data_IF_687618184889
#
_entry.id   IF_687618184889
#
_cell.length_a   1.000
_cell.length_b   1.000
_cell.length_c   1.000
_cell.angle_alpha   90.00
_cell.angle_beta   90.00
_cell.angle_gamma   90.00
#
_symmetry.space_group_name_H-M   'P 1'
#
loop_
_entity.id
_entity.type
_entity.pdbx_description
1 polymer ?
#
# COMPACT_ATOMS: atom_id res chain seq x y z
N UNK A 1 -4.58 6.78 17.90
CA UNK A 1 -5.08 6.19 16.60
C UNK A 1 -7.00 5.97 16.23
N UNK A 2 -7.37 5.67 17.45
CA UNK A 2 -8.92 5.71 17.34
C UNK A 2 -9.62 6.97 16.86
N UNK A 3 -9.22 7.68 17.53
CA UNK A 3 -9.86 9.32 17.58
C UNK A 3 -9.39 9.58 16.16
N UNK A 4 -8.61 9.06 15.68
CA UNK A 4 -8.25 9.86 13.95
C UNK A 4 -9.18 8.67 12.68
N UNK A 5 -8.93 7.37 13.58
CA UNK A 5 -9.99 6.52 12.13
C UNK A 5 -11.03 6.07 12.31
N UNK A 6 -11.56 6.53 13.68
CA UNK A 6 -12.80 6.50 14.56
C UNK A 6 -14.07 6.89 13.26
N UNK A 7 -15.01 6.02 12.89
CA UNK A 7 -15.69 7.07 12.14
C UNK A 7 -16.94 7.75 12.90
N UNK A 8 -16.95 9.09 12.14
CA UNK A 8 -17.56 10.03 12.96
C UNK A 8 -17.43 10.36 14.37
N UNK A 9 -16.15 10.71 14.22
CA UNK A 9 -15.65 11.02 15.87
C UNK A 9 -15.33 12.51 15.77
N UNK A 10 -15.19 12.60 17.15
CA UNK A 10 -15.73 14.01 18.06
C UNK A 10 -13.90 15.00 16.92
N UNK A 11 -14.16 15.90 16.49
CA UNK A 11 -12.65 16.13 16.08
C UNK A 11 -11.57 15.95 17.23
N UNK A 12 -10.20 15.80 16.31
CA UNK A 12 -9.32 15.34 17.12
C UNK A 12 -9.10 16.57 17.82
N UNK A 13 -9.25 16.53 19.41
CA UNK A 13 -8.10 17.94 20.27
C UNK A 13 -7.35 17.07 21.24
N UNK A 14 -6.24 18.02 21.67
CA UNK A 14 -5.48 17.83 22.65
C UNK A 14 -6.00 16.74 23.91
N UNK A 15 -7.14 17.56 24.22
CA UNK A 15 -8.03 16.99 25.66
C UNK A 15 -8.60 15.76 25.16
N UNK A 16 -9.18 15.91 23.93
CA UNK A 16 -9.59 14.18 23.81
C UNK A 16 -8.95 13.35 23.39
N UNK A 17 -7.37 13.43 22.84
CA UNK A 17 -6.20 12.68 23.05
C UNK A 17 -6.04 12.48 24.23
N UNK A 18 -6.02 12.84 25.33
CA UNK A 18 -5.13 13.07 26.81
C UNK A 18 -6.55 12.28 27.31
N UNK A 19 -8.01 12.83 27.39
CA UNK A 19 -8.65 11.71 27.91
C UNK A 19 -8.97 10.36 27.60
N UNK A 20 -8.46 9.90 26.29
CA UNK A 20 -8.58 8.90 25.83
C UNK A 20 -7.72 7.84 26.58
N UNK A 21 -6.64 8.64 26.64
CA UNK A 21 -5.36 8.16 26.57
C UNK A 21 -5.48 7.87 28.51
N UNK A 22 -5.92 9.08 29.18
CA UNK A 22 -6.01 8.62 30.82
C UNK A 22 -4.86 9.70 30.89
N UNK A 23 -4.25 10.65 29.83
CA UNK A 23 -2.95 11.62 30.66
C UNK A 23 -3.76 13.10 30.56
N UNK A 24 -2.50 13.43 31.07
CA UNK A 24 -2.77 15.26 31.33
C UNK A 24 -2.49 15.99 30.17
N UNK A 25 -2.71 17.06 29.62
CA UNK A 25 -1.76 17.67 28.81
C UNK A 25 -0.71 17.78 28.92
N UNK A 26 -0.16 18.09 30.19
CA UNK A 26 1.51 18.08 30.56
C UNK A 26 2.29 17.24 30.03
N UNK A 27 1.73 15.63 29.64
CA UNK A 27 2.39 14.74 29.82
C UNK A 27 2.38 14.29 27.51
N UNK A 28 1.28 15.20 27.60
CA UNK A 28 0.43 15.38 25.78
C UNK A 28 2.33 16.26 25.51
N UNK A 29 2.11 17.42 26.11
CA UNK A 29 3.36 18.70 25.40
C UNK A 29 4.36 18.09 25.71
N UNK A 30 4.71 17.10 26.55
CA UNK A 30 6.00 16.45 26.83
C UNK A 30 6.71 15.77 25.65
N UNK A 31 5.89 15.16 24.84
CA UNK A 31 5.85 14.11 23.94
C UNK A 31 5.66 14.96 22.02
N UNK A 32 4.48 15.77 22.47
CA UNK A 32 4.07 16.39 21.16
C UNK A 32 4.07 18.06 21.27
N UNK A 33 4.81 18.71 20.28
CA UNK A 33 4.55 20.08 20.59
C UNK A 33 3.01 20.55 20.20
N UNK A 34 2.23 20.13 19.41
CA UNK A 34 0.77 20.37 18.87
C UNK A 34 0.08 19.14 18.78
N UNK A 35 -0.93 19.49 18.03
CA UNK A 35 -2.03 18.28 18.03
C UNK A 35 -1.68 17.72 16.51
N UNK A 36 -0.71 18.87 15.57
CA UNK A 36 -0.49 18.20 14.17
C UNK A 36 0.56 17.68 14.34
N UNK A 37 1.38 17.84 15.16
CA UNK A 37 2.63 16.80 15.53
C UNK A 37 2.21 15.52 15.78
N UNK A 38 1.04 15.46 17.15
CA UNK A 38 0.72 14.03 17.41
C UNK A 38 -0.19 13.31 16.55
N UNK A 39 -1.05 13.96 15.46
CA UNK A 39 -1.54 13.29 14.09
C UNK A 39 -0.37 13.07 13.13
N UNK A 40 0.47 13.79 12.81
CA UNK A 40 1.79 13.22 11.84
C UNK A 40 2.56 11.95 12.43
N UNK A 41 2.48 11.93 14.23
CA UNK A 41 3.36 10.79 14.45
C UNK A 41 2.74 9.52 14.01
N UNK A 42 1.06 9.58 14.51
CA UNK A 42 0.39 8.38 14.52
C UNK A 42 0.13 8.08 12.65
N UNK A 43 0.00 8.77 11.89
CA UNK A 43 -0.20 8.61 10.24
C UNK A 43 1.62 7.67 10.08
N UNK A 44 2.54 8.45 10.68
CA UNK A 44 4.43 8.03 10.53
C UNK A 44 4.08 6.46 11.09
N UNK A 45 3.69 6.35 12.33
CA UNK A 45 3.86 4.97 12.51
C UNK A 45 3.17 3.67 11.83
N UNK A 46 1.64 3.95 11.53
CA UNK A 46 1.25 3.56 10.48
C UNK A 46 1.49 3.12 9.34
N UNK A 47 2.17 4.13 8.51
CA UNK A 47 2.95 3.94 7.35
C UNK A 47 4.06 3.11 7.53
N UNK A 48 5.03 3.22 8.19
CA UNK A 48 6.28 2.66 8.91
C UNK A 48 5.96 1.24 9.03
N UNK A 49 4.78 0.39 9.63
CA UNK A 49 3.96 -0.64 9.60
C UNK A 49 3.80 -1.44 8.68
N UNK A 50 3.03 -0.72 7.84
CA UNK A 50 2.95 -0.76 6.29
C UNK A 50 3.76 -1.50 5.68
N UNK A 51 4.84 -0.16 5.03
CA UNK A 51 6.40 -0.55 4.53
C UNK A 51 6.82 -1.25 5.35
N UNK A 52 7.05 -1.92 6.24
CA UNK A 52 7.79 -3.31 7.37
C UNK A 52 7.23 -4.39 6.86
N UNK A 53 5.46 -4.57 6.58
CA UNK A 53 4.50 -5.99 6.43
C UNK A 53 5.35 -5.79 5.01
N UNK A 54 5.00 -4.87 4.08
CA UNK A 54 4.96 -5.12 2.76
C UNK A 54 6.54 -5.63 2.47
N UNK A 55 7.13 -4.98 2.96
CA UNK A 55 8.70 -5.45 2.63
C UNK A 55 9.39 -6.48 2.88
N UNK A 56 8.87 -7.05 4.43
CA UNK A 56 9.08 -8.75 4.46
C UNK A 56 8.14 -9.64 3.57
N UNK A 57 6.81 -9.33 2.96
CA UNK A 57 6.48 -10.46 1.79
C UNK A 57 7.55 -10.95 0.84
N UNK A 58 7.53 -12.03 0.87
CA UNK A 58 8.18 -12.54 -0.22
C UNK A 58 7.14 -12.94 -1.51
N UNK A 59 6.16 -12.84 -1.54
CA UNK A 59 5.12 -13.38 -2.18
C UNK A 59 3.83 -12.00 -2.65
N UNK A 60 3.55 -11.79 -3.85
CA UNK A 60 2.33 -11.12 -3.99
C UNK A 60 1.32 -11.76 -2.79
N UNK A 61 0.94 -12.81 -2.91
CA UNK A 61 -0.23 -13.15 -2.49
C UNK A 61 0.03 -12.65 -0.83
N UNK A 62 1.01 -12.94 -0.23
CA UNK A 62 1.20 -12.94 0.93
C UNK A 62 1.67 -11.50 1.61
N UNK A 63 1.57 -10.48 0.73
CA UNK A 63 2.20 -8.94 0.55
C UNK A 63 0.41 -8.68 0.70
N UNK A 64 -0.62 -9.21 -0.04
CA UNK A 64 -1.91 -8.61 0.13
C UNK A 64 -2.74 -9.17 1.19
N UNK A 65 -2.30 -10.55 1.42
CA UNK A 65 -2.82 -10.78 2.54
C UNK A 65 -2.63 -10.50 4.26
N UNK A 66 -1.17 -10.14 4.23
CA UNK A 66 -0.97 -9.20 5.57
C UNK A 66 -1.00 -7.87 5.62
N UNK A 67 -1.17 -7.34 4.24
CA UNK A 67 -1.62 -5.84 4.28
C UNK A 67 -3.68 -5.87 4.37
N UNK A 68 -3.96 -6.91 4.02
CA UNK A 68 -5.37 -7.03 4.59
C UNK A 68 -5.29 -7.52 6.09
N UNK A 69 -5.16 -8.31 6.79
CA UNK A 69 -4.66 -8.29 7.96
C UNK A 69 -4.17 -7.26 8.81
N UNK A 70 -3.18 -6.41 8.52
CA UNK A 70 -3.18 -4.53 9.29
C UNK A 70 -4.08 -3.96 8.95
N UNK A 71 -4.55 -3.80 7.79
CA UNK A 71 -5.34 -2.29 7.39
C UNK A 71 -7.27 -3.02 7.45
N UNK A 72 -7.68 -3.98 7.09
CA UNK A 72 -8.65 -4.49 7.49
C UNK A 72 -9.46 -5.23 8.44
N UNK A 73 -8.83 -5.76 8.76
CA UNK A 73 -9.01 -6.85 10.31
C UNK A 73 -8.68 -5.43 11.06
N UNK A 74 -7.78 -4.40 11.38
CA UNK A 74 -7.30 -3.59 11.82
C UNK A 74 -8.36 -2.13 11.42
N UNK A 75 -9.71 -1.99 11.39
CA UNK A 75 -10.45 -1.56 10.64
C UNK A 75 -10.00 0.10 10.67
N UNK A 76 -9.68 0.78 12.01
CA UNK A 76 -9.27 2.02 12.75
C UNK A 76 -7.48 2.57 11.65
N UNK A 77 -6.95 1.31 12.01
CA UNK A 77 -5.41 1.36 11.22
C UNK A 77 -5.72 1.84 9.72
N UNK A 78 -6.46 1.13 9.10
CA UNK A 78 -6.66 1.13 7.37
C UNK A 78 -7.81 2.51 6.80
N UNK A 79 -8.43 3.13 8.10
CA UNK A 79 -8.61 4.43 7.63
C UNK A 79 -7.66 5.78 8.15
N UNK A 80 -7.13 5.25 9.46
CA UNK A 80 -5.97 6.16 9.51
C UNK A 80 -4.74 6.66 8.10
N UNK A 81 -4.98 5.14 7.74
CA UNK A 81 -3.55 4.88 6.36
C UNK A 81 -4.77 5.85 5.20
N UNK A 82 -5.55 4.90 5.04
CA UNK A 82 -6.36 4.97 3.66
C UNK A 82 -7.20 6.65 3.69
N UNK A 83 -7.79 6.76 4.53
CA UNK A 83 -9.15 7.82 4.96
C UNK A 83 -8.55 9.16 5.01
N UNK A 84 -7.52 8.94 6.62
CA UNK A 84 -7.06 10.31 7.19
C UNK A 84 -6.76 11.46 5.87
N UNK A 85 -5.69 11.20 4.91
CA UNK A 85 -5.55 11.99 4.47
C UNK A 85 -5.76 12.99 3.70
N UNK A 86 -7.53 12.45 3.33
CA UNK A 86 -8.40 13.14 2.48
C UNK A 86 -9.10 13.66 3.73
N UNK A 87 -9.07 14.01 4.60
CA UNK A 87 -10.28 14.76 5.86
C UNK A 87 -9.22 15.58 6.77
N UNK A 88 -8.19 15.11 7.03
CA UNK A 88 -7.50 15.42 8.27
C UNK A 88 -6.03 16.74 7.22
N UNK A 89 -6.15 18.13 7.87
CA UNK A 89 -5.21 18.63 6.39
C UNK A 89 -3.98 18.58 6.96
N UNK A 90 -3.62 18.45 9.03
CA UNK A 90 -2.47 18.13 8.84
C UNK A 90 -1.57 16.36 7.95
N UNK A 91 -2.50 15.53 7.89
CA UNK A 91 -2.04 14.66 6.81
C UNK A 91 -1.64 14.62 5.62
N UNK A 92 -2.47 15.97 4.78
CA UNK A 92 -2.30 16.12 3.21
C UNK A 92 -1.15 16.38 2.39
N UNK A 93 0.00 16.64 3.41
CA UNK A 93 1.69 16.82 2.99
C UNK A 93 2.35 15.28 3.69
N UNK A 94 2.03 15.07 4.62
CA UNK A 94 2.44 13.41 5.20
C UNK A 94 2.14 12.38 3.98
N UNK A 95 0.57 12.46 3.58
CA UNK A 95 0.43 11.40 2.54
C UNK A 95 0.93 11.45 1.28
N UNK A 96 1.44 12.54 0.77
CA UNK A 96 1.82 13.01 -0.53
C UNK A 96 3.40 12.87 -0.12
N UNK A 97 4.16 12.89 1.14
CA UNK A 97 5.42 12.63 1.17
C UNK A 97 5.94 10.77 1.36
N UNK A 98 4.84 10.35 1.76
CA UNK A 98 4.97 8.65 1.97
C UNK A 98 4.45 8.00 0.84
N UNK A 99 3.84 8.78 -0.44
CA UNK A 99 3.28 8.12 -1.37
C UNK A 99 4.60 7.49 -2.41
N UNK A 100 5.32 8.10 -2.49
CA UNK A 100 6.63 7.57 -3.43
C UNK A 100 7.33 6.50 -2.34
N UNK A 101 7.13 6.18 -1.34
CA UNK A 101 8.35 5.36 -0.66
C UNK A 101 6.97 3.59 -0.71
N UNK A 102 6.08 3.98 -1.23
CA UNK A 102 5.55 2.69 -1.59
C UNK A 102 5.43 2.31 -2.72
N UNK A 103 5.38 3.45 -3.59
CA UNK A 103 5.63 3.24 -5.04
C UNK A 103 7.11 2.56 -5.27
N UNK A 104 8.30 3.47 -4.89
CA UNK A 104 9.71 2.77 -4.80
C UNK A 104 9.58 1.24 -4.34
N UNK A 105 9.04 1.02 -3.35
CA UNK A 105 8.84 -0.68 -2.72
C UNK A 105 8.29 -1.58 -3.80
N UNK A 106 6.96 -1.25 -4.66
CA UNK A 106 6.90 -1.98 -5.57
C UNK A 106 7.66 -1.62 -6.94
N UNK A 107 7.86 -0.59 -7.21
CA UNK A 107 8.90 -0.86 -8.24
C UNK A 107 9.68 -1.82 -8.33
N UNK A 108 10.89 -1.99 -6.98
CA UNK A 108 12.09 -2.95 -6.48
C UNK A 108 11.21 -3.98 -7.07
N UNK A 109 9.83 -4.68 -6.15
CA UNK A 109 9.44 -5.62 -6.48
C UNK A 109 9.04 -6.27 -7.40
N UNK A 110 9.16 -5.40 -8.80
CA UNK A 110 8.35 -5.52 -10.13
C UNK A 110 9.95 -5.71 -11.31
N UNK A 111 11.07 -6.20 -10.81
CA UNK A 111 11.79 -6.84 -11.21
C UNK A 111 12.42 -7.12 -12.41
N UNK A 112 11.05 -8.10 -12.96
CA UNK A 112 11.01 -8.28 -14.39
C UNK A 112 11.04 -7.45 -15.02
N UNK A 113 10.00 -5.98 -14.86
CA UNK A 113 10.04 -5.10 -16.01
C UNK A 113 11.42 -4.21 -16.21
N UNK A 114 12.21 -4.51 -17.41
CA UNK A 114 13.47 -4.02 -17.37
C UNK A 114 13.70 -2.67 -17.50
N UNK A 115 12.84 -1.78 -18.40
CA UNK A 115 12.48 -0.65 -18.74
C UNK A 115 12.11 0.50 -17.20
N UNK A 116 13.10 1.15 -16.82
CA UNK A 116 12.89 2.16 -15.51
C UNK A 116 11.77 2.51 -15.32
N UNK A 117 11.58 3.53 -16.49
CA UNK A 117 10.19 4.69 -17.15
C UNK A 117 8.83 3.35 -16.73
N UNK A 118 9.00 2.51 -17.47
CA UNK A 118 7.77 1.67 -17.64
C UNK A 118 7.70 0.94 -15.78
N UNK A 119 8.94 0.45 -15.42
CA UNK A 119 8.56 -0.08 -13.82
C UNK A 119 7.62 0.66 -13.38
N UNK A 120 7.93 2.11 -12.99
CA UNK A 120 7.83 3.53 -12.74
C UNK A 120 6.34 3.62 -12.73
N UNK A 121 6.11 3.88 -13.97
CA UNK A 121 4.78 3.57 -14.51
C UNK A 121 3.80 2.71 -14.04
N UNK A 122 3.85 1.38 -14.09
CA UNK A 122 3.36 -0.02 -13.79
C UNK A 122 3.09 0.25 -12.34
N UNK A 123 4.27 0.65 -11.52
CA UNK A 123 4.53 0.44 -9.88
C UNK A 123 2.93 1.90 -9.24
N UNK A 124 3.39 2.80 -10.02
CA UNK A 124 2.65 4.17 -9.50
C UNK A 124 0.93 3.85 -9.99
N UNK A 125 0.76 3.00 -11.15
CA UNK A 125 -0.45 2.55 -11.31
C UNK A 125 -1.22 1.67 -10.72
N UNK A 126 -0.42 0.44 -9.87
CA UNK A 126 -0.54 -0.57 -9.12
C UNK A 126 -1.17 0.26 -7.68
N UNK A 127 -0.25 0.80 -7.16
CA UNK A 127 -0.11 1.61 -6.03
C UNK A 127 -1.77 2.66 -5.80
N UNK A 128 -1.85 3.50 -7.20
CA UNK A 128 -2.83 3.90 -7.50
C UNK A 128 -4.62 3.03 -6.98
N UNK A 129 -4.54 1.97 -7.92
CA UNK A 129 -5.23 0.86 -8.00
C UNK A 129 -5.67 0.24 -6.52
N UNK A 130 -4.91 -0.01 -6.11
CA UNK A 130 -4.80 -0.93 -4.81
C UNK A 130 -5.21 0.18 -3.44
N UNK A 131 -5.17 1.74 -3.85
CA UNK A 131 -5.42 2.43 -2.68
C UNK A 131 -6.89 2.47 -3.00
N UNK A 132 -7.51 2.99 -4.33
CA UNK A 132 -8.92 2.98 -4.49
C UNK A 132 -9.72 1.41 -3.54
N UNK A 133 -8.79 0.14 -4.14
CA UNK A 133 -9.71 -0.70 -4.15
C UNK A 133 -9.78 -0.69 -2.53
N UNK A 134 -8.81 -0.55 -1.65
CA UNK A 134 -8.67 -0.75 -0.43
C UNK A 134 -9.58 0.51 0.08
N UNK A 135 -9.35 1.58 -0.02
CA UNK A 135 -10.45 2.65 0.55
C UNK A 135 -12.11 1.85 0.05
N UNK A 136 -12.64 1.70 -1.12
CA UNK A 136 -13.72 1.19 -1.54
C UNK A 136 -14.53 -0.12 -0.97
N UNK A 137 -13.01 -0.77 -0.13
CA UNK A 137 -13.84 -2.17 0.52
C UNK A 137 -14.00 -1.29 1.93
N UNK A 138 -12.97 -0.77 2.46
CA UNK A 138 -13.15 -0.03 3.79
C UNK A 138 -14.27 0.56 4.45
N UNK A 139 -15.03 0.74 3.01
CA UNK A 139 -16.09 2.01 3.49
C UNK A 139 -16.89 0.83 2.63
N UNK A 140 -17.35 -0.46 2.62
CA UNK A 140 -17.95 -1.61 2.21
C UNK A 140 -19.01 -1.28 0.89
N UNK A 141 -18.37 -0.40 -0.49
CA UNK A 141 -18.57 -0.07 -1.29
C UNK A 141 -18.62 -1.09 -2.41
N UNK A 142 -17.98 -2.49 -1.96
CA UNK A 142 -17.49 -3.54 -3.02
C UNK A 142 -18.14 -4.69 -2.99
N UNK A 143 -18.97 -4.49 -1.73
CA UNK A 143 -19.81 -6.08 -1.96
C UNK A 143 -18.87 -7.58 -1.45
N UNK A 144 -17.56 -7.71 -1.79
CA UNK A 144 -16.58 -8.55 -1.80
C UNK A 144 -16.53 -9.23 -0.56
N UNK A 145 -16.62 -10.15 -0.82
CA UNK A 145 -16.00 -11.52 0.52
C UNK A 145 -14.41 -11.09 0.84
N UNK A 146 -13.62 -11.35 1.55
CA UNK A 146 -12.49 -11.14 1.80
C UNK A 146 -11.71 -12.28 1.05
N UNK A 147 -11.93 -13.22 0.57
CA UNK A 147 -11.02 -14.02 -0.50
C UNK A 147 -11.74 -13.48 -1.82
N UNK A 148 -12.52 -13.03 -2.17
CA UNK A 148 -12.52 -12.10 -3.52
C UNK A 148 -11.32 -11.53 -3.55
N UNK A 149 -11.83 -10.32 -2.65
CA UNK A 149 -11.00 -8.86 -2.54
C UNK A 149 -9.41 -9.46 -2.64
N UNK A 150 -8.54 -10.69 -1.76
CA UNK A 150 -7.72 -10.85 -1.64
C UNK A 150 -7.51 -11.46 -3.28
N UNK A 151 -7.77 -12.42 -4.01
CA UNK A 151 -7.75 -13.09 -4.93
C UNK A 151 -7.66 -12.05 -6.18
N UNK A 152 -8.66 -10.83 -6.30
CA UNK A 152 -8.72 -9.88 -7.68
C UNK A 152 -7.05 -9.32 -7.05
N UNK A 153 -6.82 -9.08 -6.56
CA UNK A 153 -5.66 -7.87 -5.82
C UNK A 153 -4.38 -8.71 -6.46
N UNK A 154 -4.62 -9.71 -5.91
CA UNK A 154 -3.18 -11.03 -6.55
C UNK A 154 -3.14 -11.18 -7.66
N UNK A 155 -4.38 -11.63 -8.44
CA UNK A 155 -4.35 -11.38 -9.85
C UNK A 155 -3.73 -10.47 -10.52
N UNK A 156 -4.41 -9.04 -10.43
CA UNK A 156 -4.17 -7.59 -11.22
C UNK A 156 -2.28 -7.32 -10.65
N UNK A 157 -2.50 -7.45 -9.62
CA UNK A 157 -0.50 -7.42 -9.19
C UNK A 157 0.38 -8.54 -10.37
N UNK A 158 -0.15 -9.76 -10.72
CA UNK A 158 0.45 -10.43 -10.91
C UNK A 158 0.57 -10.42 -12.66
N UNK A 159 -1.34 -10.38 -13.36
CA UNK A 159 -1.33 -9.89 -14.54
C UNK A 159 -1.00 -9.00 -15.29
N UNK A 160 -0.71 -7.92 -14.40
CA UNK A 160 0.42 -6.51 -15.17
C UNK A 160 1.40 -6.89 -15.13
N UNK A 161 2.47 -7.00 -14.07
CA UNK A 161 3.30 -7.89 -13.81
C UNK A 161 4.05 -8.77 -14.96
N UNK A 162 3.18 -9.71 -15.76
CA UNK A 162 3.51 -10.25 -16.50
C UNK A 162 3.35 -9.97 -17.59
N UNK A 163 2.42 -8.68 -18.43
CA UNK A 163 1.83 -8.06 -19.17
C UNK A 163 3.17 -7.29 -19.75
N UNK A 164 3.85 -7.12 -19.03
CA UNK A 164 4.65 -5.69 -18.77
C UNK A 164 6.35 -6.81 -18.90
N UNK A 165 6.73 -8.21 -18.40
CA UNK A 165 7.79 -8.97 -18.52
C UNK A 165 8.39 -8.64 -19.68
N UNK A 166 9.51 -8.96 -20.17
CA UNK A 166 9.77 -8.90 -21.67
C UNK A 166 9.45 -10.86 -21.88
N UNK A 167 9.15 -11.16 -22.87
CA UNK A 167 8.67 -12.24 -23.92
C UNK A 167 10.12 -12.67 -23.70
N UNK A 168 10.16 -14.42 -23.23
CA UNK A 168 11.07 -15.09 -23.42
C UNK A 168 10.84 -15.21 -24.83
N UNK A 169 11.85 -15.29 -25.82
CA UNK A 169 12.09 -15.23 -27.37
C UNK A 169 11.98 -17.05 -27.19
N UNK A 170 11.38 -17.75 -27.66
CA UNK A 170 10.89 -19.32 -27.49
C UNK A 170 12.35 -19.50 -28.72
N UNK A 171 13.51 -19.89 -28.18
CA UNK A 171 14.39 -19.94 -29.14
C UNK A 171 14.08 -20.52 -30.60
N UNK A 172 14.59 -19.96 -31.38
CA UNK A 172 14.87 -20.13 -32.59
C UNK A 172 15.24 -21.57 -32.58
N UNK A 173 14.29 -22.85 -32.74
CA UNK A 173 15.03 -24.38 -33.17
C UNK A 173 16.03 -24.04 -34.81
N UNK A 174 17.31 -23.67 -34.30
CA UNK A 174 18.02 -24.16 -35.92
C UNK A 174 17.34 -25.41 -36.41
N UNK A 175 16.94 -24.62 -37.26
CA UNK A 175 17.00 -25.81 -38.80
C UNK A 175 17.92 -26.01 -39.77
N UNK A 176 18.93 -26.85 -39.02
CA UNK A 176 19.64 -27.72 -39.62
C UNK A 176 19.27 -28.01 -40.84
N UNK A 177 19.81 -27.83 -41.74
CA UNK A 177 19.75 -27.98 -43.28
C UNK A 177 20.85 -28.88 -43.29
N UNK A 178 20.73 -30.47 -43.60
CA UNK A 178 21.33 -31.15 -44.06
C UNK A 178 21.90 -31.27 -45.22
N UNK A 179 23.40 -31.04 -45.05
CA UNK A 179 23.82 -30.97 -46.49
C UNK A 179 24.08 -32.24 -47.64
N UNK A 180 23.47 -32.59 -48.59
CA UNK A 180 22.81 -33.34 -49.46
C UNK A 180 24.33 -34.01 -50.28
N UNK A 181 25.04 -35.09 -50.62
CA UNK A 181 26.02 -35.60 -50.94
C UNK A 181 26.37 -35.27 -52.80
N UNK A 182 27.26 -34.73 -52.72
CA UNK A 182 28.48 -34.25 -54.02
C UNK A 182 28.59 -36.00 -54.70
N UNK A 183 27.86 -36.29 -55.92
CA UNK A 183 28.40 -36.95 -56.72
C UNK A 183 28.53 -36.74 -58.04
#
# INVERSE_FOLDING_TARGET
>A
MQLLGGAGGPALTVRAVCRHAGLTERYFYESFADREHCVRAVYDDVCTRAMATLTSAQTPREAVEQFVELMVDDPVRGRVLLLAPAVEPALTRSGAEWMPNFIELLQRKLSRIVDPVLQKLVATSLIGALTGLFTAYLNGRLGATRKQFIDYCVNMLLSTAATYAPHRERGESEHSIPAGPHN
#
